data_IF_370801173498
#
_entry.id   IF_370801173498
#
_cell.length_a   1.000
_cell.length_b   1.000
_cell.length_c   1.000
_cell.angle_alpha   90.00
_cell.angle_beta   90.00
_cell.angle_gamma   90.00
#
_symmetry.space_group_name_H-M   'P 1'
#
loop_
_entity.id
_entity.type
_entity.pdbx_description
1 polymer ?
#
# COMPACT_ATOMS: atom_id res chain seq x y z
N UNK A 1 20.47 1.50 10.82
CA UNK A 1 20.56 3.01 11.68
C UNK A 1 20.47 4.14 10.63
N UNK A 2 21.50 4.71 10.24
CA UNK A 2 21.38 5.77 9.77
C UNK A 2 20.60 6.30 8.03
N UNK A 3 20.32 4.39 7.66
CA UNK A 3 19.34 4.40 6.50
C UNK A 3 17.98 4.78 7.03
N UNK A 4 17.15 4.32 8.21
CA UNK A 4 16.26 4.67 8.31
C UNK A 4 16.28 5.92 8.98
N UNK A 5 17.11 6.46 9.68
CA UNK A 5 17.12 7.95 10.17
C UNK A 5 17.62 8.95 8.87
N UNK A 6 17.76 8.45 8.06
CA UNK A 6 17.38 9.85 6.45
C UNK A 6 16.14 9.19 6.15
N UNK A 7 15.67 7.90 5.93
CA UNK A 7 14.29 8.07 5.80
C UNK A 7 12.81 8.44 6.71
N UNK A 8 13.23 8.56 7.60
CA UNK A 8 12.49 9.37 8.86
C UNK A 8 12.46 11.04 9.04
N UNK A 9 13.83 11.51 8.32
CA UNK A 9 13.93 12.74 8.73
C UNK A 9 14.65 13.15 9.94
N UNK A 10 15.30 12.35 10.81
CA UNK A 10 15.73 12.66 12.14
C UNK A 10 17.19 12.09 12.49
N UNK A 11 17.41 12.75 13.63
CA UNK A 11 19.03 12.19 14.22
C UNK A 11 19.22 10.57 14.16
N UNK A 12 20.22 10.13 14.11
CA UNK A 12 20.31 8.32 14.43
C UNK A 12 20.57 8.07 15.75
N UNK A 13 20.88 9.04 16.71
CA UNK A 13 21.11 8.64 18.18
C UNK A 13 19.54 8.28 18.54
N UNK A 14 18.30 9.16 17.71
CA UNK A 14 16.97 9.45 18.56
C UNK A 14 16.10 8.02 17.79
N UNK A 15 16.69 8.07 16.61
CA UNK A 15 16.10 6.95 15.70
C UNK A 15 16.47 5.22 16.80
N UNK A 16 17.61 5.43 17.05
CA UNK A 16 18.71 4.08 17.77
C UNK A 16 17.72 4.15 19.15
N UNK A 17 17.31 4.86 19.62
CA UNK A 17 16.51 4.50 21.14
C UNK A 17 15.27 4.47 21.11
N UNK A 18 14.67 4.72 19.77
CA UNK A 18 13.27 4.55 19.68
C UNK A 18 13.31 2.86 18.98
N UNK A 19 14.23 2.50 18.11
CA UNK A 19 14.00 1.06 17.52
C UNK A 19 14.46 0.28 18.63
N UNK A 20 15.09 0.06 19.49
CA UNK A 20 15.38 -0.23 20.25
C UNK A 20 13.82 -0.26 21.62
N UNK A 21 13.84 0.43 21.64
CA UNK A 21 12.12 1.05 22.51
C UNK A 21 11.18 -0.43 22.15
N UNK A 22 11.05 0.10 20.94
CA UNK A 22 10.23 -0.75 19.84
C UNK A 22 10.39 -2.58 19.97
N UNK A 23 11.86 -2.40 19.65
CA UNK A 23 12.04 -4.20 19.75
C UNK A 23 12.18 -4.55 21.54
N UNK A 24 11.84 -3.78 22.39
CA UNK A 24 12.00 -4.01 23.61
C UNK A 24 10.32 -4.22 24.27
N UNK A 25 9.93 -3.80 23.30
CA UNK A 25 7.92 -3.67 23.30
C UNK A 25 7.54 -5.20 22.91
N UNK A 26 8.60 -5.59 22.37
CA UNK A 26 7.91 -6.81 21.25
C UNK A 26 7.41 -5.98 20.03
N UNK A 27 7.29 -5.22 19.56
CA UNK A 27 6.81 -4.42 18.33
C UNK A 27 7.18 -4.59 17.03
N UNK A 28 8.96 -4.94 17.27
CA UNK A 28 9.89 -5.02 16.35
C UNK A 28 10.59 -6.24 16.53
N UNK A 29 11.25 -6.93 15.77
CA UNK A 29 12.15 -7.74 15.68
C UNK A 29 13.66 -7.20 15.33
N UNK A 30 14.70 -7.77 15.38
CA UNK A 30 16.45 -7.13 14.91
C UNK A 30 17.06 -8.53 14.10
N UNK A 31 17.46 -8.60 13.25
CA UNK A 31 18.56 -9.14 13.09
C UNK A 31 19.57 -8.45 12.46
N UNK A 32 20.88 -9.27 13.06
CA UNK A 32 22.43 -8.73 13.05
C UNK A 32 22.74 -9.85 11.94
N UNK A 33 23.44 -9.10 10.59
CA UNK A 33 24.20 -9.65 9.30
C UNK A 33 25.26 -8.43 9.16
N UNK A 34 26.08 -9.26 9.57
CA UNK A 34 28.03 -8.52 9.64
C UNK A 34 27.85 -6.78 10.66
N UNK A 35 27.98 -6.29 9.57
CA UNK A 35 27.79 -4.53 10.61
C UNK A 35 26.43 -4.40 10.55
N UNK A 36 25.49 -4.61 9.82
CA UNK A 36 24.40 -3.78 9.90
C UNK A 36 23.42 -4.85 10.80
N UNK A 37 22.41 -4.19 11.43
CA UNK A 37 21.11 -4.65 12.14
C UNK A 37 19.47 -3.87 11.36
N UNK A 38 18.98 -5.14 10.66
CA UNK A 38 17.96 -5.17 10.59
C UNK A 38 16.81 -5.06 11.04
N UNK A 39 16.00 -4.15 11.17
CA UNK A 39 14.45 -4.47 11.60
C UNK A 39 13.30 -4.66 10.55
N UNK A 40 12.05 -5.53 11.33
CA UNK A 40 11.40 -6.22 10.96
C UNK A 40 10.01 -6.07 12.09
N UNK A 41 8.60 -5.83 11.61
CA UNK A 41 7.51 -5.42 12.45
C UNK A 41 7.23 -7.58 12.75
N UNK A 42 7.07 -7.51 14.49
CA UNK A 42 6.84 -8.40 14.64
C UNK A 42 5.22 -9.09 14.43
N UNK A 43 5.32 -10.06 13.32
CA UNK A 43 3.83 -10.67 13.24
C UNK A 43 2.98 -11.01 14.47
N UNK A 44 4.17 -11.56 15.43
CA UNK A 44 3.55 -11.99 16.18
C UNK A 44 3.18 -11.72 17.77
N UNK A 45 3.14 -10.33 17.71
CA UNK A 45 3.03 -9.21 18.54
C UNK A 45 1.18 -8.68 18.94
N UNK A 46 1.01 -8.96 19.95
CA UNK A 46 -0.54 -8.98 19.93
C UNK A 46 -0.96 -7.74 19.46
N UNK A 47 -0.45 -6.48 19.90
CA UNK A 47 -0.64 -4.84 18.68
C UNK A 47 -0.34 -4.92 17.39
N UNK A 48 -0.01 -6.14 16.52
CA UNK A 48 0.82 -6.02 15.14
C UNK A 48 -0.61 -5.99 14.38
N UNK A 49 -1.78 -6.49 14.68
CA UNK A 49 -2.68 -6.28 14.15
C UNK A 49 -3.74 -4.69 14.24
N UNK A 50 -3.43 -4.17 15.36
CA UNK A 50 -3.98 -3.06 15.61
C UNK A 50 -3.46 -2.00 14.97
N UNK A 51 -2.03 -1.81 15.50
CA UNK A 51 -1.09 -0.69 14.42
C UNK A 51 -0.93 -0.72 12.92
N UNK A 52 -1.11 -1.99 12.35
CA UNK A 52 -1.34 -2.37 10.92
C UNK A 52 -2.51 -1.56 10.78
N UNK A 53 -3.84 -1.54 11.12
CA UNK A 53 -5.27 -1.36 11.07
C UNK A 53 -5.30 0.03 10.77
N UNK A 54 -4.52 0.68 12.26
CA UNK A 54 -4.23 2.29 12.59
C UNK A 54 -3.30 2.53 11.80
N UNK A 55 -2.12 2.48 11.36
CA UNK A 55 -1.48 2.84 10.01
C UNK A 55 -2.23 2.64 8.55
N UNK A 56 -2.62 1.54 8.41
CA UNK A 56 -3.85 1.93 6.76
C UNK A 56 -4.86 2.77 7.25
N UNK A 57 -5.23 3.48 8.13
CA UNK A 57 -6.47 4.34 8.70
C UNK A 57 -5.87 5.41 8.67
N UNK A 58 -4.84 5.67 9.17
CA UNK A 58 -3.85 7.01 9.01
C UNK A 58 -3.76 7.23 7.67
N UNK A 59 -3.21 6.33 6.78
CA UNK A 59 -3.27 6.15 5.33
C UNK A 59 -4.06 6.20 4.22
N UNK A 60 -5.45 6.44 4.45
CA UNK A 60 -6.13 7.31 4.08
C UNK A 60 -6.98 5.65 3.44
N UNK A 61 -7.80 6.15 2.68
CA UNK A 61 -8.27 5.17 1.58
C UNK A 61 -7.37 3.88 0.69
N UNK A 62 -6.34 4.92 0.32
CA UNK A 62 -5.09 3.75 -0.22
C UNK A 62 -4.75 3.04 0.73
N UNK A 63 -3.96 2.88 1.63
CA UNK A 63 -3.79 1.99 2.46
C UNK A 63 -5.16 0.92 3.16
N UNK A 64 -6.04 1.43 3.55
CA UNK A 64 -6.96 0.07 3.13
C UNK A 64 -7.79 -0.56 2.30
N UNK A 65 -7.11 0.03 1.18
CA UNK A 65 -7.75 -0.39 -0.34
C UNK A 65 -6.38 -1.74 -0.53
N UNK A 66 -5.32 -0.93 -0.06
CA UNK A 66 -4.02 -1.80 0.23
C UNK A 66 -4.00 -2.87 0.75
N UNK A 67 -4.50 -2.81 2.16
CA UNK A 67 -4.29 -4.41 3.01
C UNK A 67 -5.63 -4.64 2.74
N UNK A 68 -7.01 -4.65 1.52
CA UNK A 68 -7.68 -5.54 1.29
C UNK A 68 -6.98 -6.30 0.02
N UNK A 69 -6.24 -5.95 -0.84
CA UNK A 69 -5.78 -6.57 -1.89
C UNK A 69 -4.95 -7.36 -1.84
N UNK A 70 -3.73 -7.27 -1.01
CA UNK A 70 -2.90 -8.18 0.06
C UNK A 70 -3.45 -9.31 0.02
N UNK A 71 -4.68 -9.37 0.73
CA UNK A 71 -5.37 -10.87 1.19
C UNK A 71 -5.82 -11.34 -0.20
N UNK A 72 -6.06 -10.87 -1.18
CA UNK A 72 -7.13 -11.12 -2.60
C UNK A 72 -6.48 -11.61 -3.83
N UNK A 73 -4.93 -11.89 -3.39
CA UNK A 73 -3.50 -12.25 -4.45
C UNK A 73 -3.78 -11.52 -5.80
N UNK A 74 -3.91 -10.32 -5.43
CA UNK A 74 -3.74 -9.47 -6.83
C UNK A 74 -1.97 -9.13 -7.05
N UNK A 75 -1.86 -9.40 -8.69
CA UNK A 75 -0.41 -8.91 -8.70
C UNK A 75 -0.40 -7.66 -9.06
N UNK A 76 -1.04 -7.14 -9.97
CA UNK A 76 -0.76 -5.43 -10.25
C UNK A 76 -2.35 -4.27 -9.71
N UNK A 77 -2.07 -3.70 -9.15
CA UNK A 77 -3.18 -2.97 -8.79
C UNK A 77 -2.95 -1.57 -8.26
N UNK A 78 -3.55 -0.41 -8.25
CA UNK A 78 -3.33 1.09 -8.33
C UNK A 78 -4.53 1.81 -9.00
N UNK A 79 -4.67 2.97 -8.09
CA UNK A 79 -5.57 3.98 -7.96
C UNK A 79 -4.47 5.32 -8.96
N UNK A 80 -5.65 5.28 -9.61
CA UNK A 80 -5.58 6.68 -10.99
C UNK A 80 -6.91 7.92 -10.83
N UNK A 81 -6.21 8.70 -11.82
CA UNK A 81 -7.08 10.30 -12.04
C UNK A 81 -7.02 10.61 -10.78
N UNK A 82 -8.37 11.75 -10.65
CA UNK A 82 -8.41 12.79 -9.83
C UNK A 82 -7.57 13.01 -8.70
N UNK A 83 -8.00 11.34 -8.04
CA UNK A 83 -7.55 11.11 -6.22
C UNK A 83 -6.05 11.05 -6.68
N UNK A 84 -6.00 10.24 -7.14
CA UNK A 84 -3.85 10.68 -7.67
C UNK A 84 -3.37 11.77 -7.55
N UNK A 85 -4.33 12.97 -7.80
CA UNK A 85 -3.67 14.44 -7.99
C UNK A 85 -3.43 14.66 -6.57
N UNK A 86 -4.96 15.23 -6.04
CA UNK A 86 -5.55 15.09 -4.59
C UNK A 86 -6.64 14.33 -3.62
N UNK A 87 -5.98 14.41 -2.75
CA UNK A 87 -7.02 13.52 -1.74
C UNK A 87 -8.22 13.86 -1.41
N UNK A 88 -8.70 15.05 -1.96
CA UNK A 88 -10.18 16.17 -1.93
C UNK A 88 -11.32 15.09 -2.79
N UNK A 89 -10.65 14.84 -3.71
CA UNK A 89 -11.59 13.73 -4.61
C UNK A 89 -12.50 13.00 -4.28
N UNK A 90 -13.72 12.99 -4.23
CA UNK A 90 -15.36 12.09 -4.16
C UNK A 90 -14.96 11.08 -4.37
N UNK A 91 -14.37 10.51 -5.50
CA UNK A 91 -14.50 8.84 -6.16
C UNK A 91 -12.86 8.59 -6.36
N UNK A 92 -12.54 7.19 -6.11
CA UNK A 92 -11.28 6.99 -6.44
C UNK A 92 -11.21 5.08 -7.34
N UNK A 93 -10.79 6.18 -8.59
CA UNK A 93 -10.99 5.03 -9.55
C UNK A 93 -9.67 4.31 -9.15
N UNK A 94 -9.93 2.69 -9.40
CA UNK A 94 -8.94 1.66 -8.77
C UNK A 94 -8.85 0.52 -10.02
N UNK A 95 -7.88 0.56 -10.63
CA UNK A 95 -7.23 -0.35 -11.61
C UNK A 95 -6.85 -1.28 -10.49
N UNK A 96 -7.30 -2.91 -11.37
CA UNK A 96 -6.63 -4.21 -10.78
C UNK A 96 -6.79 -5.07 -11.99
N UNK A 97 -5.36 -5.38 -12.20
CA UNK A 97 -5.32 -6.69 -13.03
C UNK A 97 -4.82 -7.93 -12.36
N UNK A 98 -5.53 -9.13 -13.06
CA UNK A 98 -5.48 -10.29 -12.46
C UNK A 98 -6.12 -10.59 -11.31
N UNK A 99 -7.35 -10.67 -11.20
CA UNK A 99 -8.21 -11.01 -9.81
C UNK A 99 -9.59 -11.25 -10.97
N UNK A 100 -10.03 -12.57 -10.04
CA UNK A 100 -11.20 -12.82 -10.47
C UNK A 100 -12.03 -12.35 -9.56
N UNK A 101 -12.30 -12.03 -8.33
CA UNK A 101 -12.98 -12.15 -7.07
C UNK A 101 -12.79 -11.00 -6.15
N UNK A 102 -13.06 -9.84 -5.88
CA UNK A 102 -12.96 -9.14 -4.76
C UNK A 102 -14.14 -9.40 -3.70
N UNK A 103 -13.55 -8.49 -2.55
CA UNK A 103 -14.63 -8.92 -1.11
C UNK A 103 -15.37 -7.81 -1.25
N UNK A 104 -16.44 -7.64 -2.01
CA UNK A 104 -17.25 -5.97 -2.07
C UNK A 104 -17.55 -5.67 -0.96
N UNK A 105 -18.26 -6.46 0.28
CA UNK A 105 -18.79 -5.72 1.41
C UNK A 105 -17.29 -5.20 1.96
N UNK A 106 -16.33 -5.92 1.97
CA UNK A 106 -15.02 -4.75 2.67
C UNK A 106 -15.07 -3.85 1.79
N UNK A 107 -14.95 -3.60 0.53
CA UNK A 107 -15.24 -2.17 -0.37
C UNK A 107 -16.04 -1.26 0.25
N UNK A 108 -17.31 -1.77 0.39
CA UNK A 108 -18.32 -1.13 0.76
C UNK A 108 -18.26 -0.34 2.00
N UNK A 109 -17.55 -1.47 3.26
CA UNK A 109 -17.28 -0.89 4.49
C UNK A 109 -16.25 0.24 4.24
N UNK A 110 -15.11 -0.05 3.16
CA UNK A 110 -13.99 1.22 3.02
C UNK A 110 -15.00 2.77 2.60
N UNK A 111 -16.03 2.47 1.48
CA UNK A 111 -16.68 3.30 0.85
C UNK A 111 -17.32 4.51 2.09
N UNK A 112 -18.06 3.71 2.58
CA UNK A 112 -18.67 3.96 3.92
C UNK A 112 -18.02 4.90 5.21
N UNK A 113 -17.04 4.55 5.52
CA UNK A 113 -15.93 4.81 6.35
C UNK A 113 -15.12 6.20 6.01
N UNK A 114 -14.85 5.87 4.14
CA UNK A 114 -13.79 7.40 4.17
C UNK A 114 -14.68 8.21 3.24
N UNK A 115 -15.94 8.25 3.10
CA UNK A 115 -16.77 8.76 2.78
C UNK A 115 -16.82 9.09 1.18
N UNK A 116 -15.90 8.15 0.64
CA UNK A 116 -15.03 8.19 -0.89
C UNK A 116 -16.17 7.02 -1.66
N UNK A 117 -16.13 7.37 -2.92
CA UNK A 117 -16.94 5.96 -3.77
C UNK A 117 -15.69 5.52 -4.32
N UNK A 118 -15.46 4.25 -4.74
CA UNK A 118 -14.39 3.22 -4.99
C UNK A 118 -14.57 2.25 -6.32
N UNK A 119 -14.92 3.54 -7.72
CA UNK A 119 -14.95 2.37 -9.24
C UNK A 119 -14.07 1.85 -9.33
N UNK A 120 -14.20 0.57 -9.33
CA UNK A 120 -13.18 -1.07 -9.51
C UNK A 120 -13.25 -0.95 -11.27
N UNK A 121 -12.19 -1.01 -11.67
CA UNK A 121 -11.64 -1.88 -13.10
C UNK A 121 -10.79 -2.73 -12.89
N UNK A 122 -11.22 -3.94 -12.97
CA UNK A 122 -11.23 -5.43 -13.30
C UNK A 122 -10.59 -5.59 -14.85
N UNK A 123 -9.33 -6.05 -14.76
CA UNK A 123 -8.79 -6.50 -16.52
C UNK A 123 -7.68 -8.18 -16.23
N UNK A 124 -8.10 -8.92 -17.23
CA UNK A 124 -7.33 -9.89 -17.09
C UNK A 124 -5.81 -9.79 -17.04
N UNK A 125 -4.68 -10.38 -16.44
CA UNK A 125 -3.62 -9.96 -16.24
C UNK A 125 -3.08 -10.23 -17.77
N UNK A 126 -2.98 -10.96 -18.28
CA UNK A 126 -2.56 -11.44 -20.28
C UNK A 126 -3.38 -10.49 -20.89
N UNK A 127 -4.55 -9.76 -20.66
CA UNK A 127 -4.77 -8.92 -21.36
C UNK A 127 -4.21 -7.26 -20.91
N UNK A 128 -4.10 -6.93 -19.60
CA UNK A 128 -3.07 -5.85 -19.48
C UNK A 128 -1.75 -6.08 -19.67
N UNK A 129 -0.92 -7.32 -19.38
CA UNK A 129 0.28 -6.73 -20.02
C UNK A 129 -0.08 -6.71 -21.92
N UNK A 130 -0.77 -7.63 -22.14
CA UNK A 130 -0.84 -7.60 -23.97
C UNK A 130 -1.26 -5.60 -24.41
N UNK A 131 -2.00 -5.44 -23.66
CA UNK A 131 -2.41 -3.66 -24.07
C UNK A 131 -1.71 -2.68 -23.59
N UNK A 132 -0.19 -3.28 -22.56
CA UNK A 132 0.95 -2.60 -22.29
C UNK A 132 1.59 -2.87 -23.64
N UNK A 133 2.43 -3.87 -23.79
CA UNK A 133 3.13 -4.04 -25.12
C UNK A 133 2.89 -3.69 -26.14
N UNK A 134 1.72 -3.51 -26.38
CA UNK A 134 0.67 -3.05 -27.62
C UNK A 134 0.90 -1.63 -27.60
N UNK A 135 0.83 -1.05 -26.97
CA UNK A 135 1.09 0.78 -26.53
C UNK A 135 0.02 1.82 -26.53
N UNK A 136 -1.30 0.50 -26.14
CA UNK A 136 -2.49 0.91 -26.45
C UNK A 136 -2.89 2.44 -25.63
N UNK A 137 -3.06 3.51 -26.94
CA UNK A 137 -3.33 5.00 -26.56
C UNK A 137 -4.18 5.28 -25.24
N UNK A 138 -5.21 4.47 -24.73
CA UNK A 138 -5.98 4.59 -23.49
C UNK A 138 -5.15 4.21 -21.94
N UNK A 139 -4.99 2.32 -22.06
CA UNK A 139 -3.84 2.13 -21.36
C UNK A 139 -1.98 2.99 -20.96
N UNK A 140 -1.93 3.26 -21.84
CA UNK A 140 -0.86 4.68 -22.19
C UNK A 140 -0.79 5.59 -21.39
N UNK A 141 -1.73 6.54 -21.70
CA UNK A 141 -2.36 7.63 -20.79
C UNK A 141 -2.63 7.84 -19.19
N UNK A 142 -3.30 6.51 -19.04
CA UNK A 142 -4.16 6.29 -17.55
C UNK A 142 -2.12 6.45 -17.22
N UNK A 143 -1.22 4.99 -17.29
CA UNK A 143 0.21 4.44 -16.88
C UNK A 143 0.72 6.21 -17.11
N UNK A 144 0.70 6.86 -18.08
CA UNK A 144 1.56 8.22 -17.90
C UNK A 144 0.88 8.99 -16.76
N UNK A 145 -0.05 9.21 -16.77
CA UNK A 145 -0.67 10.08 -15.48
C UNK A 145 -0.17 9.63 -14.17
N UNK A 146 -0.44 10.32 -12.75
CA UNK A 146 -0.52 10.37 -11.57
C UNK A 146 -1.04 9.39 -11.40
N UNK A 147 -0.51 8.45 -10.48
CA UNK A 147 -0.98 7.22 -10.12
C UNK A 147 -0.04 6.40 -8.37
N UNK A 148 -1.27 5.89 -7.71
CA UNK A 148 -0.63 5.25 -6.03
C UNK A 148 -0.47 4.03 -6.62
N UNK A 149 0.54 3.10 -6.52
CA UNK A 149 0.82 2.00 -6.68
C UNK A 149 0.15 1.40 -5.35
N UNK A 150 -0.46 0.29 -5.41
CA UNK A 150 -1.50 -0.55 -4.03
C UNK A 150 -0.52 -1.95 -4.36
N UNK A 151 -0.64 -2.72 -5.20
CA UNK A 151 0.16 -4.10 -5.48
C UNK A 151 0.71 -3.86 -6.72
N UNK A 152 2.22 -4.83 -6.99
CA UNK A 152 2.82 -4.91 -8.01
C UNK A 152 3.73 -3.79 -8.73
N UNK A 153 4.56 -3.83 -9.84
CA UNK A 153 5.16 -2.67 -9.94
C UNK A 153 5.14 -2.77 -11.49
N UNK A 154 4.60 -1.53 -12.46
CA UNK A 154 4.62 -1.58 -13.54
C UNK A 154 5.65 -1.37 -14.17
#
# INVERSE_FOLDING_TARGET
MREIATLVRKNPSGVKRELDNLEKMGILTSKKVANLKYFQAEKKSPLFAELKNLIAKSLGIHGALKALLKTSNVKTAFIYGPYAESEDADTVNLLIAGVNTLPMESIREIEEKFGKKVHITVIDENEFKGRKESGEAELEKLLSGNKIMLMGKL
#
